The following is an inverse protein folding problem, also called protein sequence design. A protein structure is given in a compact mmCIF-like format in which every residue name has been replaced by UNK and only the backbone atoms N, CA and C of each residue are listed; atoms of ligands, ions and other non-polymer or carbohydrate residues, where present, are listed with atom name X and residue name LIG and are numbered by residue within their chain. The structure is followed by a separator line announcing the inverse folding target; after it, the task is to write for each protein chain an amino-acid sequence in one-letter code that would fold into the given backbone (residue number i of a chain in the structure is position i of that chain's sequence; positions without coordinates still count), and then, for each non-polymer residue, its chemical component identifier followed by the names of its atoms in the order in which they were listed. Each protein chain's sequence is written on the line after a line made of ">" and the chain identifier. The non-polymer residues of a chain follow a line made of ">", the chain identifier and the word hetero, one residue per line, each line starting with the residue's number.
data_IF_968164729192
#
_entry.id   IF_968164729192
#
_cell.length_a   1.000
_cell.length_b   1.000
_cell.length_c   1.000
_cell.angle_alpha   90.00
_cell.angle_beta   90.00
_cell.angle_gamma   90.00
#
_symmetry.space_group_name_H-M   'P 1'
#
loop_
_entity.id
_entity.type
_entity.pdbx_description
1 polymer ?
#
# COMPACT_ATOMS: atom_id res chain seq x y z
N UNK A 1 10.49 -7.86 -1.53
CA UNK A 1 9.76 -9.15 -0.58
C UNK A 1 9.24 -7.96 0.44
N UNK A 2 8.03 -7.50 1.04
CA UNK A 2 7.19 -7.13 2.23
C UNK A 2 7.49 -7.56 2.92
N UNK A 3 7.81 -6.76 4.06
CA UNK A 3 8.02 -6.81 5.85
C UNK A 3 6.71 -7.49 6.11
N UNK A 4 6.44 -8.46 7.18
CA UNK A 4 5.93 -9.23 7.99
C UNK A 4 4.63 -8.41 8.35
N UNK A 5 4.78 -7.07 8.92
CA UNK A 5 3.69 -6.37 9.01
C UNK A 5 2.98 -5.61 7.92
N UNK A 6 3.36 -5.24 7.11
CA UNK A 6 2.90 -5.04 5.99
C UNK A 6 2.18 -6.27 5.60
N UNK A 7 2.44 -7.16 5.22
CA UNK A 7 1.71 -8.87 4.53
C UNK A 7 0.64 -8.95 5.25
N UNK A 8 0.84 -8.65 6.85
CA UNK A 8 -0.66 -9.16 7.61
C UNK A 8 -1.50 -7.94 7.20
N UNK A 9 -1.33 -6.72 7.51
CA UNK A 9 -2.30 -5.96 7.31
C UNK A 9 -3.04 -6.23 5.86
N UNK A 10 -2.15 -6.38 4.60
CA UNK A 10 -2.59 -6.87 3.26
C UNK A 10 -3.86 -7.89 2.75
N UNK A 11 -3.05 -9.10 3.97
CA UNK A 11 -4.05 -9.99 3.91
C UNK A 11 -5.28 -10.08 4.62
N UNK A 12 -4.95 -8.98 5.71
CA UNK A 12 -6.42 -8.89 6.46
C UNK A 12 -7.84 -7.92 6.10
N UNK A 13 -6.83 -7.09 4.69
CA UNK A 13 -7.58 -6.40 4.02
C UNK A 13 -8.29 -7.10 2.97
N UNK A 14 -7.76 -8.15 2.20
CA UNK A 14 -8.20 -8.99 1.58
C UNK A 14 -9.13 -9.79 1.97
N UNK A 15 -9.18 -10.34 3.17
CA UNK A 15 -10.14 -11.10 3.41
C UNK A 15 -11.75 -10.18 4.08
N UNK A 16 -11.39 -8.65 3.75
CA UNK A 16 -12.64 -8.08 4.64
C UNK A 16 -12.54 -7.77 5.95
N UNK A 17 -11.32 -8.06 6.60
CA UNK A 17 -12.03 -8.05 8.04
C UNK A 17 -11.02 -6.96 8.51
N UNK A 18 -11.93 -6.43 10.04
CA UNK A 18 -11.49 -5.50 10.40
C UNK A 18 -10.21 -6.09 11.73
N UNK A 19 -9.70 -4.97 11.81
CA UNK A 19 -8.34 -5.48 12.76
C UNK A 19 -9.06 -5.98 14.29
N UNK A 20 -10.34 -5.65 14.67
CA UNK A 20 -10.87 -5.75 15.73
C UNK A 20 -11.85 -7.56 15.53
N UNK A 21 -12.04 -7.84 14.08
CA UNK A 21 -12.33 -9.27 13.64
C UNK A 21 -11.41 -10.13 13.79
N UNK A 22 -9.83 -9.38 13.12
CA UNK A 22 -8.52 -10.50 13.48
C UNK A 22 -8.06 -10.70 14.68
N UNK A 23 -8.54 -9.24 15.58
CA UNK A 23 -8.14 -9.98 16.83
C UNK A 23 -8.62 -10.79 17.70
N UNK A 24 -10.04 -10.94 17.60
CA UNK A 24 -11.01 -12.12 17.89
C UNK A 24 -10.71 -13.45 17.37
N UNK A 25 -10.64 -13.79 16.18
CA UNK A 25 -10.16 -14.37 15.15
C UNK A 25 -9.14 -15.19 15.85
N UNK A 26 -7.87 -14.61 15.76
CA UNK A 26 -6.84 -15.08 16.69
C UNK A 26 -6.37 -14.84 17.84
N UNK A 27 -7.43 -14.69 18.81
CA UNK A 27 -7.82 -14.93 20.35
C UNK A 27 -6.22 -13.32 21.11
N UNK A 28 -6.05 -12.52 20.58
CA UNK A 28 -5.22 -11.81 20.26
C UNK A 28 -6.24 -10.66 21.17
N UNK A 29 -5.70 -9.65 21.99
CA UNK A 29 -5.73 -8.48 22.49
C UNK A 29 -5.65 -7.64 21.01
N UNK A 30 -6.85 -6.58 20.72
CA UNK A 30 -6.83 -5.96 19.71
C UNK A 30 -5.94 -4.38 19.80
N UNK A 31 -5.20 -3.73 20.60
CA UNK A 31 -4.18 -3.34 20.93
C UNK A 31 -2.59 -4.15 20.78
N UNK A 32 -2.62 -5.17 20.64
CA UNK A 32 -1.19 -6.19 20.36
C UNK A 32 -1.35 -6.28 18.95
N UNK A 33 -2.74 -6.95 18.22
CA UNK A 33 -2.57 -6.65 17.41
C UNK A 33 -2.16 -5.24 15.99
N UNK A 34 -2.95 -4.35 16.88
CA UNK A 34 -2.16 -3.38 16.25
C UNK A 34 -0.81 -2.78 16.24
N UNK A 35 -0.20 -2.85 17.16
CA UNK A 35 0.93 -2.79 17.59
C UNK A 35 1.84 -3.42 16.50
N UNK A 36 1.52 -4.81 16.02
CA UNK A 36 2.10 -5.77 15.60
C UNK A 36 1.77 -5.16 14.05
N UNK A 37 0.77 -4.70 13.60
CA UNK A 37 0.36 -4.43 12.32
C UNK A 37 1.30 -2.94 12.05
N UNK A 38 1.35 -2.09 13.14
CA UNK A 38 2.34 -0.90 12.83
C UNK A 38 4.08 -1.55 13.40
N UNK A 39 4.50 -2.65 12.68
CA UNK A 39 5.57 -2.91 12.97
C UNK A 39 6.26 -2.76 14.48
N UNK A 40 6.07 -1.96 15.22
CA UNK A 40 6.45 -1.68 16.60
C UNK A 40 6.38 -2.88 17.70
N UNK A 41 5.93 -4.19 17.31
CA UNK A 41 5.86 -5.51 18.34
C UNK A 41 6.49 -6.64 17.17
N UNK A 42 7.48 -6.97 18.15
CA UNK A 42 7.92 -8.32 17.48
C UNK A 42 7.01 -9.53 17.46
N UNK A 43 7.11 -10.26 16.67
CA UNK A 43 6.27 -11.58 16.76
C UNK A 43 6.73 -12.61 16.94
N UNK A 44 5.91 -13.88 18.11
CA UNK A 44 6.97 -15.10 17.55
C UNK A 44 6.26 -16.06 16.61
N UNK A 45 6.87 -17.12 16.65
CA UNK A 45 6.48 -18.23 15.76
C UNK A 45 4.97 -18.28 15.82
N UNK A 46 4.39 -18.88 17.32
CA UNK A 46 2.90 -18.91 17.46
C UNK A 46 2.69 -18.06 17.18
N UNK A 47 2.58 -16.43 17.77
CA UNK A 47 1.88 -15.62 16.93
C UNK A 47 1.53 -15.84 15.62
N UNK A 48 2.49 -15.56 14.85
CA UNK A 48 2.67 -15.95 13.50
C UNK A 48 1.60 -17.38 13.08
N UNK A 49 1.60 -18.51 13.14
CA UNK A 49 0.77 -19.62 13.42
C UNK A 49 -0.89 -19.07 13.55
N UNK A 50 -1.14 -18.82 14.84
CA UNK A 50 -2.14 -18.34 14.90
C UNK A 50 -2.84 -17.08 14.03
N UNK A 51 -2.24 -16.06 13.51
CA UNK A 51 -2.57 -15.14 12.95
C UNK A 51 -2.84 -15.83 11.54
N UNK A 52 -1.58 -16.32 10.85
CA UNK A 52 -2.50 -16.77 9.58
C UNK A 52 -3.00 -17.76 9.73
N UNK A 53 -3.39 -18.94 10.58
CA UNK A 53 -4.59 -19.90 10.88
C UNK A 53 -6.14 -18.74 11.03
N UNK A 54 -6.17 -17.63 11.08
CA UNK A 54 -7.23 -16.74 11.49
C UNK A 54 -7.46 -16.37 10.08
N UNK A 55 -6.24 -16.05 9.54
CA UNK A 55 -6.38 -15.07 7.92
C UNK A 55 -6.76 -16.86 6.55
N UNK A 56 -6.18 -17.81 6.98
CA UNK A 56 -6.55 -19.12 6.56
C UNK A 56 -5.43 -19.07 5.25
N UNK A 57 -4.49 -18.80 5.64
CA UNK A 57 -2.97 -19.46 5.13
C UNK A 57 -1.51 -19.64 5.89
N UNK A 58 -0.68 -20.09 5.04
CA UNK A 58 0.37 -20.76 5.40
C UNK A 58 1.23 -19.87 6.52
N UNK A 59 1.82 -20.20 7.24
CA UNK A 59 2.94 -19.22 8.36
C UNK A 59 4.05 -18.46 7.40
N UNK A 60 4.29 -19.17 6.29
CA UNK A 60 5.34 -19.05 5.39
C UNK A 60 5.21 -17.75 4.45
N UNK A 61 3.92 -17.84 4.10
CA UNK A 61 2.87 -16.91 2.84
C UNK A 61 2.95 -15.02 3.91
N UNK A 62 2.67 -15.19 5.50
CA UNK A 62 3.19 -14.21 6.14
C UNK A 62 4.24 -13.60 6.15
N UNK A 63 5.80 -15.05 6.71
CA UNK A 63 6.86 -14.26 6.69
C UNK A 63 7.39 -14.11 5.72
N UNK A 64 7.17 -14.71 4.59
CA UNK A 64 7.90 -14.72 3.54
C UNK A 64 7.47 -13.34 2.23
N UNK A 65 6.49 -12.61 3.16
CA UNK A 65 5.95 -11.56 2.50
C UNK A 65 5.29 -11.96 0.75
N UNK A 66 4.49 -12.98 0.95
CA UNK A 66 4.06 -13.15 0.05
C UNK A 66 2.14 -12.42 0.30
N UNK A 67 2.37 -11.64 -1.08
CA UNK A 67 0.95 -10.80 -0.93
C UNK A 67 0.05 -11.67 -1.86
N UNK A 68 -1.04 -10.99 -1.29
CA UNK A 68 -2.56 -12.10 -1.57
C UNK A 68 -3.04 -12.25 -3.24
N UNK A 69 -2.58 -11.41 -4.18
CA UNK A 69 -2.22 -11.16 -5.30
C UNK A 69 -1.35 -12.49 -6.00
N UNK A 70 -0.49 -12.44 -5.30
CA UNK A 70 0.66 -13.22 -5.91
C UNK A 70 0.04 -15.04 -5.60
N UNK A 71 -1.04 -15.67 -4.53
CA UNK A 71 -1.61 -16.44 -4.28
C UNK A 71 -2.71 -17.11 -5.30
N UNK A 72 -3.37 -16.18 -6.00
CA UNK A 72 -4.67 -16.23 -6.71
C UNK A 72 -4.45 -16.11 -7.98
N UNK A 73 -3.18 -16.37 -8.62
CA UNK A 73 -2.95 -16.01 -10.09
C UNK A 73 -1.98 -14.28 -9.88
N UNK A 74 -1.12 -14.04 -11.53
CA UNK A 74 -0.55 -12.80 -11.32
C UNK A 74 -1.26 -11.79 -11.05
N UNK A 75 -1.02 -10.88 -10.60
CA UNK A 75 -2.05 -9.34 -10.08
C UNK A 75 -2.19 -9.17 -11.55
N UNK A 76 -3.17 -8.40 -11.66
CA UNK A 76 -3.23 -7.72 -13.27
C UNK A 76 -2.19 -6.81 -13.80
N UNK A 77 -1.15 -7.57 -14.45
CA UNK A 77 -0.27 -6.44 -15.04
C UNK A 77 -0.66 -5.26 -15.45
N UNK A 78 -0.08 -3.81 -14.81
CA UNK A 78 -0.82 -2.30 -15.55
C UNK A 78 -0.52 -2.73 -16.52
N UNK A 79 -1.10 -2.72 -18.06
CA UNK A 79 -1.40 -2.05 -19.42
C UNK A 79 -0.56 -1.23 -19.54
N UNK A 80 0.07 -0.78 -20.29
CA UNK A 80 1.58 0.87 -20.66
C UNK A 80 0.16 1.51 -20.90
N UNK A 81 -0.86 1.54 -21.66
CA UNK A 81 -1.90 2.48 -21.58
C UNK A 81 -2.61 3.12 -20.05
N UNK A 82 -2.63 2.01 -19.62
CA UNK A 82 -3.21 2.35 -17.95
C UNK A 82 -2.08 2.82 -16.99
N UNK A 83 -0.84 2.41 -17.63
CA UNK A 83 0.29 3.14 -17.03
C UNK A 83 0.22 4.91 -17.30
N UNK A 84 0.22 4.90 -18.91
CA UNK A 84 0.19 6.44 -19.41
C UNK A 84 -0.54 7.40 -18.55
N UNK A 85 -2.06 6.48 -18.81
CA UNK A 85 -3.70 7.43 -18.14
C UNK A 85 -3.06 8.11 -16.70
N UNK A 86 -2.61 6.88 -15.78
CA UNK A 86 -2.61 7.29 -14.42
C UNK A 86 -1.50 8.18 -14.22
N UNK A 87 -0.32 7.96 -15.36
CA UNK A 87 0.52 9.25 -14.56
C UNK A 87 0.01 10.63 -15.75
N UNK A 88 -0.78 10.68 -16.37
CA UNK A 88 -1.49 11.64 -17.16
C UNK A 88 -2.38 11.92 -16.34
N UNK A 89 -3.17 11.29 -15.47
CA UNK A 89 -3.93 11.95 -14.17
C UNK A 89 -3.52 12.89 -13.40
N UNK A 90 -2.34 11.76 -12.80
CA UNK A 90 -1.86 12.15 -11.40
C UNK A 90 -0.66 13.99 -11.88
N UNK A 91 0.04 13.55 -12.87
CA UNK A 91 0.87 14.85 -13.37
C UNK A 91 0.36 16.04 -13.92
N UNK A 92 -0.82 15.84 -15.14
CA UNK A 92 -1.19 17.02 -15.39
C UNK A 92 -2.74 16.93 -14.59
N UNK A 93 -2.95 16.64 -13.72
CA UNK A 93 -4.59 16.59 -12.88
C UNK A 93 -5.59 16.72 -14.23
N UNK A 94 -5.54 15.48 -15.36
CA UNK A 94 -6.42 15.07 -15.92
C UNK A 94 -7.62 14.38 -14.89
N UNK A 95 -9.22 14.84 -15.40
CA UNK A 95 -10.05 14.21 -14.88
C UNK A 95 -10.56 12.52 -14.99
N UNK A 96 -10.51 11.46 -14.26
CA UNK A 96 -10.52 10.25 -14.14
C UNK A 96 -12.09 9.66 -14.01
N UNK A 97 -12.96 9.63 -14.68
CA UNK A 97 -13.86 9.03 -14.79
C UNK A 97 -14.64 7.80 -14.03
N UNK A 98 -13.46 6.83 -14.31
CA UNK A 98 -13.90 5.37 -13.77
C UNK A 98 -13.64 5.51 -11.89
N UNK A 99 -14.76 5.20 -11.42
CA UNK A 99 -14.52 5.38 -9.61
C UNK A 99 -13.40 4.69 -9.09
N UNK A 100 -13.57 3.65 -9.23
CA UNK A 100 -11.91 2.34 -9.30
C UNK A 100 -10.29 3.23 -9.71
N UNK A 101 -10.05 3.85 -10.88
CA UNK A 101 -9.68 4.36 -10.93
C UNK A 101 -9.12 5.87 -10.18
N UNK A 102 -10.25 6.73 -10.03
CA UNK A 102 -9.90 7.64 -8.94
C UNK A 102 -9.32 7.38 -7.57
N UNK A 103 -10.13 6.32 -7.10
CA UNK A 103 -9.09 5.69 -6.24
C UNK A 103 -7.35 5.27 -6.20
N UNK A 104 -7.13 4.90 -7.49
CA UNK A 104 -6.15 4.90 -7.36
C UNK A 104 -4.79 6.23 -7.36
N UNK A 105 -5.42 6.99 -8.54
CA UNK A 105 -4.86 8.47 -8.26
C UNK A 105 -4.86 8.98 -6.98
N UNK A 106 -6.10 9.53 -6.58
CA UNK A 106 -5.65 9.58 -5.26
C UNK A 106 -5.08 9.05 -3.66
N UNK A 107 -4.85 7.89 -4.20
CA UNK A 107 -4.09 7.39 -3.43
C UNK A 107 -2.46 7.54 -3.98
N UNK A 108 -1.57 7.35 -5.55
CA UNK A 108 -0.58 7.84 -5.93
C UNK A 108 -0.25 9.34 -5.67
N UNK A 109 -1.28 10.20 -5.54
CA UNK A 109 -1.10 11.75 -5.42
C UNK A 109 -1.20 12.18 -3.99
N UNK A 110 -1.36 11.16 -3.37
CA UNK A 110 -1.08 11.80 -1.59
C UNK A 110 0.37 10.68 -1.43
N UNK A 111 0.59 9.68 -1.78
CA UNK A 111 2.17 9.20 -1.76
C UNK A 111 3.39 10.41 -2.39
N UNK A 112 2.99 10.76 -3.55
CA UNK A 112 3.43 12.00 -3.96
C UNK A 112 3.83 12.59 -3.50
N UNK A 113 2.66 13.63 -3.14
CA UNK A 113 2.90 14.62 -2.25
C UNK A 113 3.64 14.80 -0.65
N UNK A 114 3.32 13.44 -0.13
CA UNK A 114 4.26 12.82 0.48
C UNK A 114 6.46 13.08 0.25
N UNK A 115 6.28 12.07 -0.70
CA UNK A 115 7.75 12.31 -1.08
C UNK A 115 8.09 13.61 -1.50
N UNK A 116 7.30 14.43 -1.94
CA UNK A 116 8.23 16.04 -2.24
C UNK A 116 8.12 16.81 -0.86
N UNK A 117 7.30 16.47 -0.13
CA UNK A 117 7.14 17.19 1.51
C UNK A 117 8.52 16.69 2.06
N UNK A 118 9.02 15.30 1.91
CA UNK A 118 9.90 14.62 2.38
C UNK A 118 11.09 15.70 2.00
N UNK A 119 11.36 15.66 1.36
CA UNK A 119 12.27 16.48 0.50
C UNK A 119 12.66 17.91 1.17
N UNK A 120 11.62 18.56 0.88
CA UNK A 120 11.36 20.27 0.95
C UNK A 120 11.49 20.40 2.47
N UNK A 121 11.27 19.79 3.34
CA UNK A 121 11.48 20.06 4.82
C UNK A 121 12.12 19.32 5.72
N UNK A 122 12.78 19.54 5.92
CA UNK A 122 13.74 19.15 7.19
C UNK A 122 13.10 19.77 8.57
N UNK A 123 12.43 20.46 8.60
CA UNK A 123 11.62 20.94 9.77
C UNK A 123 10.02 20.79 10.20
N UNK A 124 9.65 19.73 10.73
CA UNK A 124 7.75 20.24 11.60
C UNK A 124 7.69 19.11 10.37
N UNK A 125 7.26 17.65 10.85
CA UNK A 125 6.39 16.47 10.61
C UNK A 125 4.64 16.77 10.98
N UNK A 126 3.72 17.05 9.96
CA UNK A 126 3.00 16.75 10.47
C UNK A 126 2.19 15.40 10.15
N UNK A 127 1.65 15.27 12.07
CA UNK A 127 1.28 13.77 11.99
C UNK A 127 0.20 13.01 11.37
N UNK A 128 -0.29 13.77 10.41
CA UNK A 128 -1.69 13.17 9.88
C UNK A 128 -1.35 12.48 8.82
N UNK A 129 0.12 13.11 7.86
CA UNK A 129 0.58 12.79 6.96
C UNK A 129 1.02 11.58 6.59
N UNK A 130 1.57 10.37 7.78
CA UNK A 130 1.85 9.15 7.65
C UNK A 130 0.74 8.07 7.57
N UNK A 131 -0.45 8.58 8.41
CA UNK A 131 -0.97 7.45 8.20
C UNK A 131 -2.29 7.78 6.69
N UNK A 132 -2.38 8.55 6.48
CA UNK A 132 -3.24 9.00 4.94
C UNK A 132 -2.02 8.36 3.76
N UNK A 133 -0.52 8.73 3.68
CA UNK A 133 0.14 7.77 2.93
C UNK A 133 0.01 6.77 2.92
N UNK A 134 0.63 5.95 4.62
CA UNK A 134 0.22 4.62 4.53
C UNK A 134 -0.96 3.44 4.01
N UNK A 135 -2.72 4.49 4.42
CA UNK A 135 -3.58 3.60 3.91
C UNK A 135 -3.57 4.35 2.30
N UNK A 136 -2.97 5.04 1.61
CA UNK A 136 -3.00 5.36 0.04
C UNK A 136 -1.80 4.24 -0.78
N UNK A 137 -0.63 3.94 0.37
CA UNK A 137 -0.02 2.52 0.23
C UNK A 137 -0.86 1.31 -0.26
N UNK A 138 -1.44 0.89 0.79
CA UNK A 138 -2.27 -0.15 1.26
C UNK A 138 -3.08 -0.41 0.58
N UNK A 139 -3.64 0.96 -0.31
CA UNK A 139 -5.00 0.56 -1.54
C UNK A 139 -4.55 0.45 -2.57
N UNK A 140 -3.08 1.05 -3.22
CA UNK A 140 -2.23 0.42 -3.78
C UNK A 140 -2.08 -0.83 -4.01
N UNK A 141 -1.74 -1.64 -3.15
CA UNK A 141 -0.77 -2.63 -3.00
C UNK A 141 -2.03 -3.54 -2.59
N UNK A 142 -3.36 -3.28 -2.62
CA UNK A 142 -4.38 -4.44 -2.72
C UNK A 142 -5.07 -4.68 -4.35
N UNK A 143 -4.19 -3.56 -4.62
CA UNK A 143 -5.02 -3.98 -6.28
C UNK A 143 -4.00 -4.38 -7.36
N UNK A 144 -2.65 -3.94 -7.41
CA UNK A 144 -1.70 -3.92 -8.26
C UNK A 144 -0.29 -4.60 -7.67
N UNK A 145 0.47 -5.49 -8.38
CA UNK A 145 1.81 -5.95 -7.94
C UNK A 145 2.87 -4.78 -7.32
N UNK A 146 3.69 -4.54 -5.91
CA UNK A 146 4.97 -3.87 -5.86
C UNK A 146 5.56 -3.59 -6.96
N UNK A 147 5.75 -4.19 -8.09
CA UNK A 147 6.75 -3.77 -9.43
C UNK A 147 5.56 -3.22 -9.70
N UNK A 148 4.31 -3.53 -10.59
CA UNK A 148 3.95 -2.85 -11.12
C UNK A 148 4.11 -1.07 -10.70
N UNK A 149 2.99 -1.11 -9.18
CA UNK A 149 3.33 -0.29 -8.17
C UNK A 149 4.54 0.93 -8.59
N UNK A 150 6.20 -0.03 -8.46
CA UNK A 150 7.02 0.85 -8.86
C UNK A 150 7.36 1.45 -10.31
N UNK A 151 7.21 0.87 -11.28
CA UNK A 151 6.57 0.94 -12.42
C UNK A 151 6.11 2.56 -12.67
N UNK A 152 4.57 2.31 -12.02
CA UNK A 152 3.52 3.35 -12.01
C UNK A 152 4.41 4.48 -11.32
N UNK A 153 4.81 4.59 -10.43
CA UNK A 153 6.03 5.39 -9.85
C UNK A 153 7.23 6.79 -10.23
N UNK A 154 7.39 5.72 -11.06
CA UNK A 154 8.63 6.22 -12.06
C UNK A 154 8.19 7.11 -13.34
N UNK A 155 6.98 6.36 -13.70
CA UNK A 155 6.33 6.85 -14.64
C UNK A 155 5.84 8.40 -14.78
N UNK A 156 5.10 8.47 -13.44
CA UNK A 156 4.31 9.20 -12.49
C UNK A 156 5.59 10.80 -12.29
N UNK A 157 6.40 10.24 -11.31
CA UNK A 157 7.71 10.77 -11.58
C UNK A 157 8.48 11.67 -12.58
N UNK A 158 8.72 10.83 -13.85
CA UNK A 158 9.10 11.40 -15.11
C UNK A 158 8.10 12.82 -15.76
N UNK A 159 6.81 12.30 -15.54
CA UNK A 159 5.95 13.48 -16.10
C UNK A 159 6.14 14.56 -15.32
N UNK A 160 6.30 14.30 -14.06
CA UNK A 160 6.50 15.50 -13.10
C UNK A 160 7.62 16.46 -13.39
N UNK A 161 8.84 15.65 -13.44
CA UNK A 161 9.96 16.79 -13.90
C UNK A 161 10.03 17.29 -15.29
N UNK A 162 9.11 16.47 -16.55
CA UNK A 162 8.69 17.04 -17.68
C UNK A 162 8.28 18.23 -17.48
N UNK A 163 7.21 18.10 -16.73
CA UNK A 163 6.21 19.42 -16.56
C UNK A 163 6.37 20.49 -15.53
N UNK A 164 7.53 20.41 -14.20
CA UNK A 164 7.67 21.17 -13.50
C UNK A 164 9.06 22.45 -13.79
N UNK A 165 9.78 21.78 -15.25
CA UNK A 165 10.72 23.04 -15.55
C UNK A 165 10.05 24.55 -16.03
N UNK A 166 10.14 25.20 -15.09
CA UNK A 166 9.95 26.58 -15.33
C UNK A 166 10.34 27.13 -16.71
N UNK A 167 9.60 27.59 -17.56
CA UNK A 167 9.91 28.09 -19.00
C UNK A 167 10.16 29.18 -18.24
N UNK A 168 11.95 29.49 -18.63
CA UNK A 168 12.09 30.75 -18.44
C UNK A 168 11.79 31.73 -19.22
#
# INVERSE_FOLDING_TARGET
>A
MLPFHQTLVLWRRHRGLTQAALAQRARLARPNLSAIERGKREVTLRTVRVLANALGVQPGTLVDGVAPFSASGSPPSLSRATIERFADAVGRGRPVVDPGERQVVAALRTILKHRTAAIQHRRGRPRTSRRATFEAWLALNSRYSPEAIQVLADRVAERQRVHGSPRD
#
